data_IF_899799555413
#
_entry.id   IF_899799555413
#
_cell.length_a   1.000
_cell.length_b   1.000
_cell.length_c   1.000
_cell.angle_alpha   90.00
_cell.angle_beta   90.00
_cell.angle_gamma   90.00
#
_symmetry.space_group_name_H-M   'P 1'
#
loop_
_entity.id
_entity.type
_entity.pdbx_description
1 polymer ?
#
# COMPACT_ATOMS: atom_id res chain seq x y z
N UNK A 1 11.26 34.75 16.93
CA UNK A 1 11.33 33.50 17.36
C UNK A 1 10.28 32.92 17.37
N UNK A 2 9.77 31.94 16.73
CA UNK A 2 9.09 31.20 16.08
C UNK A 2 9.41 30.03 17.34
N UNK A 3 7.70 29.61 18.06
CA UNK A 3 7.73 28.73 18.50
C UNK A 3 8.14 27.54 17.71
N UNK A 4 9.20 26.57 18.42
CA UNK A 4 9.11 24.97 17.95
C UNK A 4 8.08 24.42 18.39
N UNK A 5 7.28 24.40 18.19
CA UNK A 5 5.80 23.12 17.89
C UNK A 5 6.54 22.10 18.91
N UNK A 6 6.04 21.53 20.25
CA UNK A 6 6.15 20.71 20.98
C UNK A 6 6.46 19.35 20.04
N UNK A 7 7.22 18.94 19.89
CA UNK A 7 6.98 17.34 18.76
C UNK A 7 5.85 16.82 19.83
N UNK A 8 4.78 16.01 19.17
CA UNK A 8 3.59 15.16 19.50
C UNK A 8 4.23 14.23 20.51
N UNK A 9 3.81 13.92 21.76
CA UNK A 9 4.45 12.54 22.55
C UNK A 9 4.30 11.35 21.88
N UNK A 10 5.85 11.09 21.66
CA UNK A 10 6.14 9.65 21.16
C UNK A 10 5.55 8.41 21.98
N UNK A 11 4.11 7.95 21.51
CA UNK A 11 3.12 7.23 22.46
C UNK A 11 2.89 6.25 21.42
N UNK A 12 3.58 5.36 21.78
CA UNK A 12 3.61 3.68 20.85
C UNK A 12 4.75 3.42 20.06
N UNK A 13 5.02 2.40 19.83
CA UNK A 13 6.05 1.42 19.29
C UNK A 13 5.17 1.45 17.63
N UNK A 14 6.44 1.80 16.59
CA UNK A 14 5.93 1.61 15.44
C UNK A 14 6.74 0.50 14.67
N UNK A 15 6.89 -0.73 14.37
CA UNK A 15 7.10 -1.61 13.67
C UNK A 15 7.17 -1.16 12.27
N UNK A 16 8.44 -1.31 11.74
CA UNK A 16 8.66 -0.80 10.19
C UNK A 16 8.99 -2.29 9.63
N UNK A 17 7.89 -1.99 8.38
CA UNK A 17 8.28 -3.74 7.70
C UNK A 17 8.86 -3.28 6.69
N UNK A 18 9.83 -3.77 6.35
CA UNK A 18 10.60 -3.71 4.84
C UNK A 18 11.04 -5.12 3.79
N UNK A 19 10.17 -5.01 3.02
CA UNK A 19 10.81 -5.64 1.98
C UNK A 19 12.08 -5.51 0.73
N UNK A 20 13.03 -6.67 0.63
CA UNK A 20 14.38 -6.42 0.34
C UNK A 20 14.07 -7.65 -0.33
N UNK A 21 14.90 -6.89 -1.91
CA UNK A 21 15.04 -8.47 -2.80
C UNK A 21 15.86 -7.75 -3.66
N UNK A 22 17.13 -8.06 -4.36
CA UNK A 22 18.61 -7.77 -4.72
C UNK A 22 18.62 -5.55 -4.44
N UNK A 23 18.69 -5.42 -3.53
CA UNK A 23 18.32 -3.97 -2.99
C UNK A 23 19.47 -3.38 -2.90
N UNK A 24 20.69 -3.59 -3.13
CA UNK A 24 22.07 -3.54 -2.73
C UNK A 24 22.24 -1.29 -3.05
N UNK A 25 21.55 -1.42 -4.70
CA UNK A 25 21.78 0.16 -4.58
C UNK A 25 21.34 1.22 -4.23
N UNK A 26 20.01 1.09 -3.19
CA UNK A 26 20.09 2.08 -2.94
C UNK A 26 19.20 1.67 -1.78
N UNK A 27 19.40 0.83 -0.82
CA UNK A 27 19.30 0.29 0.33
C UNK A 27 19.50 1.07 1.46
N UNK A 28 20.60 1.63 1.43
CA UNK A 28 21.37 2.63 2.29
C UNK A 28 20.88 3.66 2.41
N UNK A 29 20.70 4.28 1.18
CA UNK A 29 20.01 5.57 1.30
C UNK A 29 18.62 5.66 2.01
N UNK A 30 17.69 4.47 1.92
CA UNK A 30 16.50 4.44 2.60
C UNK A 30 16.70 3.82 4.12
N UNK A 31 17.57 2.93 4.44
CA UNK A 31 18.09 3.07 6.05
C UNK A 31 18.46 4.15 6.47
N UNK A 32 19.63 4.68 5.67
CA UNK A 32 20.01 6.51 6.82
C UNK A 32 18.31 7.38 6.89
N UNK A 33 17.32 7.34 5.41
CA UNK A 33 16.16 8.49 5.64
C UNK A 33 15.34 7.63 6.69
N UNK A 34 15.11 6.28 7.25
CA UNK A 34 14.68 6.04 8.37
C UNK A 34 15.32 6.11 10.11
N UNK A 35 16.96 6.19 9.92
CA UNK A 35 17.04 6.32 11.14
C UNK A 35 17.15 8.12 11.12
N UNK A 36 17.25 8.69 10.15
CA UNK A 36 16.86 10.07 10.17
C UNK A 36 15.35 10.53 10.68
N UNK A 37 14.82 9.60 10.58
CA UNK A 37 12.75 9.45 11.38
C UNK A 37 13.09 10.87 12.82
N UNK A 38 12.07 11.67 12.68
CA UNK A 38 11.85 12.67 14.32
C UNK A 38 11.34 11.75 14.97
N UNK A 39 10.59 10.94 14.90
CA UNK A 39 9.51 9.87 16.10
C UNK A 39 10.62 8.34 15.94
N UNK A 40 11.46 8.56 17.28
CA UNK A 40 12.39 7.30 17.83
C UNK A 40 12.19 6.30 17.90
N UNK A 41 10.87 6.08 18.72
CA UNK A 41 10.28 5.02 19.06
C UNK A 41 9.74 3.88 17.86
N UNK A 42 10.39 3.12 17.03
CA UNK A 42 10.27 2.39 16.06
C UNK A 42 11.36 1.10 16.48
N UNK A 43 10.64 -0.15 15.85
CA UNK A 43 11.66 -1.30 14.95
C UNK A 43 11.67 -1.22 13.31
N UNK A 44 12.62 -2.10 13.32
CA UNK A 44 12.56 -2.57 11.64
C UNK A 44 13.05 -3.83 11.49
N UNK A 45 12.18 -4.43 10.67
CA UNK A 45 11.93 -5.88 10.33
C UNK A 45 12.28 -5.63 8.72
N UNK A 46 13.16 -6.49 8.10
CA UNK A 46 13.80 -6.71 7.02
C UNK A 46 13.25 -8.19 6.64
N UNK A 47 12.46 -8.66 5.44
CA UNK A 47 12.25 -9.26 5.24
C UNK A 47 12.98 -9.51 3.70
N UNK A 48 14.07 -10.60 3.78
CA UNK A 48 15.22 -9.92 2.40
C UNK A 48 14.74 -11.94 1.69
N UNK A 49 14.26 -11.14 0.33
CA UNK A 49 13.97 -11.99 -0.80
C UNK A 49 15.10 -12.22 -1.81
N UNK A 50 16.02 -11.94 -1.69
CA UNK A 50 17.03 -11.96 -2.65
C UNK A 50 17.96 -13.39 -2.47
N UNK A 51 18.28 -14.00 -3.86
CA UNK A 51 19.23 -14.93 -4.13
C UNK A 51 20.40 -15.68 -3.40
N UNK A 52 20.91 -14.07 -2.83
CA UNK A 52 22.34 -14.28 -2.51
C UNK A 52 22.37 -13.05 -1.20
N UNK A 53 23.52 -13.36 -0.64
CA UNK A 53 23.38 -12.12 0.83
C UNK A 53 23.84 -10.83 0.61
N UNK A 54 24.17 -10.33 -0.39
CA UNK A 54 24.93 -9.25 -0.98
C UNK A 54 23.84 -8.02 -0.17
N UNK A 55 22.41 -8.12 0.14
CA UNK A 55 21.44 -6.76 0.73
C UNK A 55 22.09 -6.89 2.17
N UNK A 56 21.45 -8.49 2.96
CA UNK A 56 22.41 -8.80 4.25
C UNK A 56 22.98 -8.33 4.60
N UNK A 57 24.23 -8.87 4.10
CA UNK A 57 25.60 -8.49 4.24
C UNK A 57 25.45 -6.63 4.02
N UNK A 58 25.10 -6.11 3.48
CA UNK A 58 25.08 -4.38 3.47
C UNK A 58 23.77 -3.74 5.06
N UNK A 59 23.11 -4.76 5.06
CA UNK A 59 21.90 -4.29 6.55
C UNK A 59 23.05 -4.22 7.39
N UNK A 60 23.29 -5.55 7.78
CA UNK A 60 24.45 -6.06 9.21
C UNK A 60 25.43 -4.92 9.02
N UNK A 61 26.84 -4.25 7.88
CA UNK A 61 26.92 -3.57 8.34
C UNK A 61 26.87 -1.88 8.55
N UNK A 62 25.88 -1.67 7.68
CA UNK A 62 24.55 -0.84 8.19
C UNK A 62 24.44 -0.48 9.68
N UNK A 63 23.81 -1.71 10.29
CA UNK A 63 23.75 -2.10 11.74
C UNK A 63 24.82 -1.73 12.82
N UNK A 64 26.27 -2.61 12.42
CA UNK A 64 27.54 -2.11 13.01
C UNK A 64 27.71 -0.37 13.21
N UNK A 65 27.34 0.33 12.77
CA UNK A 65 27.33 1.52 12.76
C UNK A 65 26.01 2.20 13.11
N UNK A 66 24.95 1.73 13.25
CA UNK A 66 23.81 2.04 13.63
C UNK A 66 23.56 1.38 15.08
N UNK A 67 24.21 1.09 16.02
CA UNK A 67 23.84 -0.31 17.07
C UNK A 67 22.45 0.10 18.17
N UNK A 68 22.01 1.48 17.93
CA UNK A 68 21.28 1.72 18.90
C UNK A 68 19.69 1.81 18.27
N UNK A 69 19.60 1.14 17.28
CA UNK A 69 18.38 0.84 16.16
C UNK A 69 17.95 -0.60 16.60
N UNK A 70 17.06 -0.87 17.04
CA UNK A 70 16.49 -2.39 16.82
C UNK A 70 16.23 -2.80 15.41
N UNK A 71 17.03 -3.68 14.27
CA UNK A 71 16.82 -4.07 13.61
C UNK A 71 16.79 -5.37 13.33
N UNK A 72 15.74 -6.00 12.85
CA UNK A 72 16.14 -7.53 12.76
C UNK A 72 15.97 -8.07 11.01
N UNK A 73 16.53 -8.85 10.68
CA UNK A 73 16.73 -9.45 9.15
C UNK A 73 16.01 -10.91 9.73
N UNK A 74 15.25 -11.20 8.33
CA UNK A 74 14.91 -12.82 8.37
C UNK A 74 14.50 -12.94 7.14
N UNK A 75 14.76 -14.35 6.39
CA UNK A 75 14.66 -14.71 5.22
C UNK A 75 13.35 -14.55 4.80
N UNK A 76 13.12 -13.80 3.26
CA UNK A 76 11.93 -13.77 2.66
C UNK A 76 10.64 -15.25 2.01
N UNK A 77 9.68 -14.73 1.85
CA UNK A 77 9.18 -16.18 1.19
C UNK A 77 9.48 -16.85 -0.28
N UNK A 78 10.92 -16.11 -0.84
CA UNK A 78 10.98 -16.41 -2.18
C UNK A 78 9.62 -16.29 -3.39
N UNK A 79 8.67 -15.39 -2.82
CA UNK A 79 7.40 -15.83 -3.96
C UNK A 79 6.90 -14.16 -4.20
N UNK A 80 7.83 -13.14 -4.36
CA UNK A 80 7.65 -12.27 -4.64
C UNK A 80 7.09 -11.12 -3.56
N UNK A 81 7.00 -9.54 -4.36
CA UNK A 81 6.98 -8.45 -2.98
C UNK A 81 5.51 -8.84 -2.24
N UNK A 82 3.97 -8.84 -3.06
CA UNK A 82 3.29 -9.07 -2.14
C UNK A 82 3.19 -10.12 -0.99
N UNK A 83 3.54 -11.04 -1.70
CA UNK A 83 4.04 -12.57 -0.29
C UNK A 83 4.68 -11.84 0.48
N UNK A 84 6.09 -11.41 0.17
CA UNK A 84 7.25 -10.65 1.66
C UNK A 84 6.09 -10.30 2.40
N UNK A 85 5.44 -8.46 1.45
CA UNK A 85 5.03 -7.91 2.56
C UNK A 85 3.80 -9.07 3.82
N UNK A 86 3.09 -9.72 3.15
CA UNK A 86 2.27 -10.58 3.60
C UNK A 86 2.82 -11.29 4.55
N UNK A 87 4.23 -11.64 4.72
CA UNK A 87 4.77 -12.15 5.47
C UNK A 87 5.50 -11.66 6.53
N UNK A 88 5.56 -10.35 6.07
CA UNK A 88 6.31 -9.16 7.13
C UNK A 88 4.75 -8.85 7.90
N UNK A 89 3.72 -8.73 7.55
CA UNK A 89 2.42 -8.02 8.41
C UNK A 89 2.03 -9.38 9.46
N UNK A 90 2.07 -10.42 9.29
CA UNK A 90 1.59 -11.73 9.36
C UNK A 90 2.60 -11.57 10.87
N UNK A 91 3.90 -11.30 11.25
CA UNK A 91 5.05 -11.82 11.54
C UNK A 91 5.14 -10.13 12.38
N UNK A 92 4.43 -9.11 12.22
CA UNK A 92 4.45 -7.93 12.83
C UNK A 92 4.03 -8.04 14.26
N UNK A 93 4.91 -7.23 15.45
CA UNK A 93 5.42 -7.70 16.94
C UNK A 93 3.75 -7.33 17.13
N UNK A 94 3.13 -7.71 18.47
CA UNK A 94 2.22 -7.94 19.32
C UNK A 94 1.81 -6.52 19.73
N UNK A 95 3.19 -6.07 20.33
CA UNK A 95 3.36 -4.84 20.96
C UNK A 95 3.95 -3.61 20.29
N UNK A 96 3.88 -4.14 19.08
CA UNK A 96 3.90 -2.46 18.19
C UNK A 96 2.24 -1.93 18.06
N UNK A 97 2.16 -1.01 18.09
CA UNK A 97 0.74 0.04 18.58
C UNK A 97 0.45 0.28 16.85
N UNK A 98 1.70 0.87 15.70
CA UNK A 98 1.48 1.00 14.23
C UNK A 98 2.39 0.15 13.79
N UNK A 99 1.98 -0.13 12.40
CA UNK A 99 2.95 -0.52 11.36
C UNK A 99 3.11 -0.03 10.13
N UNK A 100 4.87 0.33 9.91
CA UNK A 100 4.81 1.33 8.50
C UNK A 100 5.17 0.36 7.26
N UNK A 101 4.40 0.53 6.02
CA UNK A 101 5.36 -0.59 5.06
C UNK A 101 6.47 0.16 4.41
N UNK A 102 7.52 -0.44 4.14
CA UNK A 102 8.45 0.42 3.68
C UNK A 102 9.47 -0.74 2.37
N UNK A 103 9.89 0.03 1.22
CA UNK A 103 9.83 -0.19 0.05
C UNK A 103 11.68 -0.03 -0.27
N UNK A 104 12.55 -0.80 -0.30
CA UNK A 104 14.14 -0.59 -0.29
C UNK A 104 14.53 0.45 -0.87
N UNK A 105 13.97 1.13 -1.46
CA UNK A 105 14.83 2.43 -2.80
C UNK A 105 14.12 3.69 -2.69
N UNK A 106 13.24 3.65 -1.50
CA UNK A 106 13.25 5.34 -1.62
C UNK A 106 13.66 6.44 -0.62
N UNK A 107 13.13 7.21 -0.47
CA UNK A 107 13.78 7.81 0.60
C UNK A 107 12.60 8.61 1.66
N UNK A 108 12.81 8.42 2.91
CA UNK A 108 11.96 8.66 3.76
C UNK A 108 12.39 10.50 4.05
N UNK A 109 10.99 11.33 4.15
CA UNK A 109 11.10 12.70 4.99
C UNK A 109 11.20 12.18 6.51
N UNK A 110 12.07 13.62 7.12
CA UNK A 110 12.22 12.88 8.12
C UNK A 110 10.75 13.22 9.11
N UNK A 111 9.78 13.77 9.19
CA UNK A 111 8.42 13.08 9.47
C UNK A 111 7.60 12.69 9.38
N UNK A 112 7.80 11.69 8.13
CA UNK A 112 6.90 10.61 7.89
C UNK A 112 6.07 9.56 8.75
N UNK A 113 7.30 9.35 9.69
CA UNK A 113 6.50 8.26 11.23
C UNK A 113 5.42 9.35 11.75
N UNK A 114 6.39 10.27 12.26
CA UNK A 114 5.54 11.28 13.39
C UNK A 114 4.29 11.82 12.69
N UNK A 115 4.26 12.45 11.62
CA UNK A 115 2.77 12.70 10.90
C UNK A 115 1.98 11.38 10.81
N UNK A 116 2.01 10.66 10.56
CA UNK A 116 1.35 8.96 10.18
C UNK A 116 0.41 9.12 11.83
N UNK A 117 1.72 8.85 12.62
CA UNK A 117 1.29 8.72 14.15
C UNK A 117 0.13 9.43 14.29
N UNK A 118 0.50 11.04 14.57
CA UNK A 118 -0.12 12.03 14.92
C UNK A 118 -1.42 11.84 14.44
N UNK A 119 -1.66 11.62 13.26
CA UNK A 119 -3.22 11.58 12.00
C UNK A 119 -3.73 10.05 12.74
N UNK A 120 -2.59 9.12 13.26
CA UNK A 120 -4.41 7.91 13.45
C UNK A 120 -4.07 7.73 14.87
N UNK A 121 -3.84 8.77 15.86
CA UNK A 121 -4.20 9.29 17.43
C UNK A 121 -5.45 10.30 17.07
N UNK A 122 -5.17 11.09 16.27
CA UNK A 122 -6.12 12.61 16.58
C UNK A 122 -7.27 11.77 15.90
N UNK A 123 -7.29 11.06 15.23
CA UNK A 123 -8.66 10.61 14.69
C UNK A 123 -9.25 9.58 15.48
N UNK A 124 -8.93 9.09 16.96
CA UNK A 124 -9.74 8.80 18.12
C UNK A 124 -10.46 7.61 18.02
N UNK A 125 -10.06 6.71 16.80
CA UNK A 125 -10.73 5.71 16.37
C UNK A 125 -10.59 4.34 17.22
N UNK A 126 -11.48 3.87 17.56
CA UNK A 126 -11.76 2.41 18.43
C UNK A 126 -11.67 1.07 17.53
N UNK A 127 -11.48 1.36 16.12
CA UNK A 127 -11.02 0.36 14.96
C UNK A 127 -10.22 0.73 14.09
N UNK A 128 -9.94 -0.42 13.17
CA UNK A 128 -9.23 -0.15 12.57
C UNK A 128 -9.08 0.82 11.00
N UNK A 129 -7.65 1.22 11.18
CA UNK A 129 -7.41 2.68 10.22
C UNK A 129 -6.16 2.48 9.90
N UNK A 130 -6.56 3.07 8.33
CA UNK A 130 -4.59 3.02 7.48
C UNK A 130 -4.22 4.59 7.35
N UNK A 131 -3.84 4.86 7.51
CA UNK A 131 -2.97 6.09 6.79
C UNK A 131 -1.98 6.13 5.78
N UNK A 132 -2.09 7.08 4.79
CA UNK A 132 -1.61 7.08 3.48
C UNK A 132 -1.34 8.46 3.00
N UNK A 133 -0.12 8.59 2.38
CA UNK A 133 0.09 9.59 1.86
C UNK A 133 0.54 9.99 0.32
N UNK A 134 0.38 11.19 -0.23
CA UNK A 134 1.30 11.43 -1.71
C UNK A 134 2.91 11.30 -1.24
N UNK A 135 3.34 11.53 -2.52
CA UNK A 135 4.78 10.96 -2.47
C UNK A 135 5.41 11.80 -4.01
N UNK A 136 6.90 12.72 -3.58
CA UNK A 136 7.52 13.24 -4.57
C UNK A 136 8.47 12.25 -5.75
N UNK A 137 7.87 11.96 -6.79
CA UNK A 137 8.18 10.93 -7.98
C UNK A 137 9.02 11.29 -8.32
N UNK A 138 10.21 11.03 -8.41
CA UNK A 138 11.50 11.12 -8.98
C UNK A 138 12.61 10.23 -9.77
N UNK A 139 13.28 10.66 -10.34
CA UNK A 139 14.35 9.65 -11.07
C UNK A 139 15.12 8.82 -10.32
N UNK A 140 16.50 7.45 -10.90
CA UNK A 140 16.80 6.93 -9.77
C UNK A 140 17.81 7.62 -8.88
N UNK A 141 18.21 9.41 -9.43
CA UNK A 141 19.22 9.99 -8.80
C UNK A 141 18.94 11.28 -8.21
N UNK A 142 17.79 10.82 -7.58
CA UNK A 142 16.48 11.55 -7.02
C UNK A 142 16.24 13.08 -7.70
N UNK A 143 16.11 13.24 -9.13
CA UNK A 143 16.46 14.22 -9.67
C UNK A 143 14.84 14.15 -10.33
N UNK A 144 14.90 14.88 -11.22
CA UNK A 144 13.10 15.21 -11.93
C UNK A 144 11.92 14.85 -11.36
N UNK A 145 11.93 15.88 -10.35
CA UNK A 145 10.93 15.53 -8.66
C UNK A 145 9.71 16.62 -9.53
N UNK A 146 8.56 15.57 -9.59
CA UNK A 146 7.05 15.94 -9.58
C UNK A 146 6.29 15.38 -8.49
N UNK A 147 5.58 16.03 -7.95
CA UNK A 147 4.03 15.72 -7.32
C UNK A 147 3.37 14.53 -7.58
N UNK A 148 3.26 12.99 -6.89
CA UNK A 148 1.99 11.83 -7.57
C UNK A 148 0.84 12.60 -7.77
N UNK A 149 0.02 12.12 -8.16
CA UNK A 149 -1.38 12.34 -8.69
C UNK A 149 -2.20 12.67 -7.72
N UNK A 150 -3.09 13.97 -7.13
CA UNK A 150 -4.08 14.15 -6.53
C UNK A 150 -5.23 12.88 -6.20
N UNK A 151 -5.08 12.37 -4.90
CA UNK A 151 -6.37 11.47 -4.58
C UNK A 151 -7.97 12.35 -4.26
N UNK A 152 -8.90 12.35 -5.66
CA UNK A 152 -9.56 13.63 -5.40
C UNK A 152 -10.81 12.71 -4.75
N UNK A 153 -11.41 12.24 -4.46
CA UNK A 153 -12.55 11.55 -3.83
C UNK A 153 -12.48 11.12 -2.33
N UNK A 154 -13.13 11.18 -1.73
CA UNK A 154 -12.74 10.64 -0.09
C UNK A 154 -12.48 9.17 -0.45
N UNK A 155 -11.49 8.11 -0.31
CA UNK A 155 -11.51 7.03 0.04
C UNK A 155 -13.05 5.91 0.31
N UNK A 156 -12.72 5.15 -0.15
CA UNK A 156 -14.36 4.18 0.27
C UNK A 156 -13.86 2.72 -0.81
N UNK A 157 -14.63 1.50 -0.27
CA UNK A 157 -14.51 0.31 -0.25
C UNK A 157 -14.64 0.53 -1.90
N UNK A 158 -16.02 0.47 -2.43
CA UNK A 158 -16.63 1.11 -3.77
C UNK A 158 -14.76 1.28 -4.68
N UNK A 159 -14.30 2.03 -4.31
CA UNK A 159 -12.86 2.28 -5.16
C UNK A 159 -11.88 1.36 -4.76
N UNK A 160 -11.93 0.70 -3.81
CA UNK A 160 -10.73 -0.22 -3.31
C UNK A 160 -10.91 -1.37 -3.86
N UNK A 161 -12.41 -1.73 -4.93
CA UNK A 161 -12.48 -2.84 -5.93
C UNK A 161 -11.66 -2.35 -7.14
N UNK A 162 -11.74 -1.52 -7.38
CA UNK A 162 -10.74 -1.05 -8.81
C UNK A 162 -9.69 -0.15 -8.47
N UNK A 163 -9.05 0.27 -7.79
CA UNK A 163 -7.89 1.30 -7.41
C UNK A 163 -7.30 1.44 -6.51
N UNK A 164 -5.79 1.05 -6.07
CA UNK A 164 -5.28 1.36 -4.97
C UNK A 164 -5.03 2.66 -4.82
N UNK A 165 -5.07 3.52 -3.33
CA UNK A 165 -5.46 4.48 -2.88
C UNK A 165 -3.61 5.05 -2.96
N UNK A 166 -2.65 4.21 -2.93
CA UNK A 166 -0.91 4.51 -2.92
C UNK A 166 -0.50 3.59 -2.85
N UNK A 167 1.03 3.50 -3.00
CA UNK A 167 1.87 2.84 -2.83
C UNK A 167 2.22 2.42 -1.25
N UNK A 168 2.66 1.15 -0.84
CA UNK A 168 2.65 0.88 0.38
C UNK A 168 3.36 1.37 0.92
N UNK A 169 4.79 1.72 0.23
CA UNK A 169 5.73 2.58 1.24
C UNK A 169 5.15 3.66 2.12
N UNK A 170 3.90 4.30 1.83
CA UNK A 170 3.05 5.08 1.93
C UNK A 170 2.40 4.95 3.06
N UNK A 171 2.02 3.78 3.61
CA UNK A 171 1.13 3.37 4.39
C UNK A 171 1.72 3.27 5.97
N UNK A 172 0.83 3.61 6.51
CA UNK A 172 0.49 2.87 8.34
C UNK A 172 -0.30 2.88 8.50
N UNK A 173 -0.67 1.49 9.65
CA UNK A 173 -1.51 0.98 10.05
C UNK A 173 -1.71 1.04 11.59
N UNK A 174 -2.81 1.60 11.96
CA UNK A 174 -2.92 1.35 13.62
C UNK A 174 -2.96 -0.42 14.14
N UNK A 175 -2.71 -0.35 15.53
CA UNK A 175 -3.05 -1.93 15.92
C UNK A 175 -4.37 -2.55 15.79
N UNK A 176 -5.70 -1.53 15.14
CA UNK A 176 -6.84 -2.79 15.07
C UNK A 176 -6.56 -2.99 13.35
N UNK A 177 -5.96 -1.79 12.62
CA UNK A 177 -5.36 -2.48 11.02
C UNK A 177 -4.92 -3.70 10.75
N UNK A 178 -3.74 -4.06 11.89
CA UNK A 178 -2.56 -4.98 11.94
C UNK A 178 -3.63 -6.55 12.27
N UNK A 179 -4.16 -5.94 13.16
CA UNK A 179 -4.51 -7.79 13.88
C UNK A 179 -6.00 -8.13 12.52
N UNK A 180 -6.59 -6.74 12.00
CA UNK A 180 -7.65 -6.99 10.89
C UNK A 180 -6.95 -8.23 9.82
N UNK A 181 -5.49 -7.37 9.04
CA UNK A 181 -4.73 -7.71 8.45
C UNK A 181 -4.19 -9.04 8.46
N UNK A 182 -3.73 -9.42 9.61
CA UNK A 182 -3.79 -10.91 10.10
C UNK A 182 -4.56 -11.37 10.16
N UNK A 183 -6.15 -11.09 10.43
CA UNK A 183 -7.04 -12.00 10.68
C UNK A 183 -7.45 -12.80 9.62
N UNK A 184 -7.30 -11.53 8.03
CA UNK A 184 -7.74 -11.93 6.76
C UNK A 184 -6.52 -12.46 6.01
N UNK A 185 -5.28 -12.87 6.33
CA UNK A 185 -4.12 -13.25 5.63
C UNK A 185 -4.89 -14.51 4.73
N UNK A 186 -4.33 -14.02 3.47
CA UNK A 186 -4.83 -14.87 2.02
C UNK A 186 -3.59 -15.98 2.14
N UNK A 187 -4.22 -17.31 2.35
CA UNK A 187 -3.88 -18.64 2.69
C UNK A 187 -3.72 -19.00 1.38
N UNK A 188 -4.60 -19.01 0.13
CA UNK A 188 -4.09 -20.42 -1.57
C UNK A 188 -3.91 -18.95 -2.52
N UNK A 189 -3.98 -18.28 -1.94
CA UNK A 189 -3.96 -16.77 -3.22
C UNK A 189 -2.54 -15.36 -2.99
N UNK A 190 -2.19 -14.71 -3.59
CA UNK A 190 -1.42 -13.76 -3.44
C UNK A 190 -2.81 -12.38 -4.11
N UNK A 191 -2.73 -11.40 -3.55
CA UNK A 191 -3.31 -10.04 -4.01
C UNK A 191 -2.06 -9.65 -5.37
N UNK A 192 -2.82 -9.29 -5.92
CA UNK A 192 -2.36 -8.39 -7.39
C UNK A 192 -1.05 -7.18 -6.37
N UNK A 193 -1.46 -6.62 -5.18
CA UNK A 193 -0.23 -5.91 -4.39
C UNK A 193 -0.82 -5.74 -2.99
N UNK A 194 0.28 -6.19 -2.14
CA UNK A 194 -0.39 -6.01 -0.81
C UNK A 194 -0.87 -4.69 -0.32
N UNK A 195 -0.41 -3.38 -0.66
CA UNK A 195 -0.86 -2.16 -0.49
C UNK A 195 -2.39 -1.80 -1.19
N UNK A 196 -2.98 -2.30 -2.04
CA UNK A 196 -3.80 -2.64 -3.01
C UNK A 196 -4.92 -3.61 -2.11
N UNK A 197 -4.37 -4.55 -1.40
CA UNK A 197 -5.29 -5.43 -0.82
C UNK A 197 -5.44 -4.93 0.62
N UNK A 198 -4.58 -4.04 1.53
CA UNK A 198 -4.77 -3.39 2.78
C UNK A 198 -6.03 -2.77 3.08
N UNK A 199 -6.08 -1.68 1.69
CA UNK A 199 -6.95 -0.87 1.28
C UNK A 199 -8.38 -1.59 1.11
N UNK A 200 -8.53 -2.26 0.56
CA UNK A 200 -9.77 -3.24 0.12
C UNK A 200 -10.08 -3.86 1.51
N UNK A 201 -9.27 -4.34 2.42
CA UNK A 201 -10.00 -4.70 3.55
C UNK A 201 -10.39 -4.21 4.69
N UNK A 202 -9.20 -3.09 5.19
CA UNK A 202 -9.77 -1.66 6.04
C UNK A 202 -11.03 -0.84 5.50
N UNK A 203 -11.33 -0.76 4.29
CA UNK A 203 -11.97 -0.12 3.73
C UNK A 203 -13.46 -0.89 4.00
N UNK A 204 -12.74 -1.94 3.28
CA UNK A 204 -14.57 -3.12 3.39
C UNK A 204 -14.89 -3.45 4.92
N UNK A 205 -13.81 -3.27 5.86
CA UNK A 205 -14.65 -3.86 7.38
C UNK A 205 -14.65 -2.39 8.14
N UNK A 206 -15.25 -1.19 7.04
CA UNK A 206 -15.73 -0.05 7.63
C UNK A 206 -14.46 0.88 8.83
N UNK A 207 -13.40 0.04 8.37
CA UNK A 207 -11.97 0.99 8.98
C UNK A 207 -12.14 2.68 8.22
N UNK A 208 -11.41 3.59 8.98
CA UNK A 208 -10.85 4.39 8.29
C UNK A 208 -10.00 4.45 7.70
N UNK A 209 -9.57 5.12 6.29
CA UNK A 209 -8.72 5.57 5.59
C UNK A 209 -8.50 7.10 5.54
N UNK A 210 -7.02 7.43 6.27
CA UNK A 210 -6.70 9.00 5.92
C UNK A 210 -5.60 9.22 4.49
N UNK A 211 -6.18 9.85 4.37
CA UNK A 211 -5.27 10.40 2.71
C UNK A 211 -4.41 11.66 3.16
N UNK A 212 -3.02 11.78 3.09
CA UNK A 212 -2.28 13.32 3.14
C UNK A 212 -1.98 13.56 1.97
N UNK A 213 -2.57 14.47 1.55
CA UNK A 213 -1.79 14.99 0.33
C UNK A 213 -0.60 15.94 0.00
N UNK A 214 0.08 15.76 1.55
CA UNK A 214 1.83 16.54 1.86
C UNK A 214 2.11 15.17 1.29
N UNK A 215 3.35 15.11 0.66
CA UNK A 215 3.83 14.24 0.28
C UNK A 215 5.05 13.84 1.67
N UNK A 216 5.54 12.44 1.82
CA UNK A 216 6.37 12.27 2.52
C UNK A 216 7.46 11.49 2.34
N UNK A 217 8.12 11.03 1.29
CA UNK A 217 8.97 10.49 0.73
C UNK A 217 8.90 10.75 -0.47
N UNK A 218 10.71 10.49 -0.76
CA UNK A 218 10.84 10.47 -2.80
C UNK A 218 10.61 9.71 -2.80
N UNK A 219 9.78 9.10 -4.16
CA UNK A 219 9.48 8.24 -4.81
C UNK A 219 10.38 7.50 -5.98
N UNK A 220 11.45 6.83 -6.00
CA UNK A 220 11.98 6.59 -6.92
C UNK A 220 11.87 5.52 -7.75
N UNK A 221 12.32 6.27 -9.14
CA UNK A 221 11.59 5.44 -10.59
C UNK A 221 12.87 5.16 -11.21
N UNK A 222 13.08 3.64 -11.15
CA UNK A 222 13.95 2.73 -12.22
C UNK A 222 13.79 1.76 -12.78
N UNK A 223 14.50 1.04 -13.42
CA UNK A 223 14.00 -0.42 -14.03
C UNK A 223 13.74 -1.58 -13.28
N UNK A 224 13.89 -1.14 -12.28
CA UNK A 224 13.53 -2.35 -11.62
C UNK A 224 12.28 -2.36 -10.63
N UNK A 225 11.74 -1.27 -10.73
CA UNK A 225 10.15 -1.30 -10.57
C UNK A 225 9.10 -2.23 -11.01
N UNK A 226 8.19 -2.61 -10.21
CA UNK A 226 7.71 -3.61 -10.55
C UNK A 226 6.50 -2.84 -10.54
N UNK A 227 6.06 -1.90 -9.79
CA UNK A 227 4.89 -0.79 -10.18
C UNK A 227 5.05 0.81 -10.30
N UNK A 228 5.65 0.58 -11.47
CA UNK A 228 6.02 2.09 -11.61
C UNK A 228 4.52 3.53 -11.90
N UNK A 229 5.16 4.58 -11.79
CA UNK A 229 4.30 5.86 -11.32
C UNK A 229 4.38 6.12 -12.92
N UNK A 230 3.96 5.64 -13.75
CA UNK A 230 4.06 5.75 -15.11
C UNK A 230 3.02 7.11 -15.51
N UNK A 231 3.38 8.28 -15.91
CA UNK A 231 2.74 9.75 -16.12
C UNK A 231 2.65 9.87 -17.75
N UNK A 232 3.42 9.28 -18.82
CA UNK A 232 3.77 9.79 -19.66
C UNK A 232 2.14 9.74 -20.67
N UNK A 233 2.56 9.87 -22.00
CA UNK A 233 1.09 9.53 -23.03
C UNK A 233 1.28 8.08 -23.29
N UNK A 234 2.50 7.29 -23.28
CA UNK A 234 2.89 6.28 -23.35
C UNK A 234 1.89 5.25 -22.36
N UNK A 235 2.04 5.83 -21.03
CA UNK A 235 1.49 5.03 -19.93
C UNK A 235 -0.23 5.07 -20.40
N UNK A 236 -0.54 5.90 -21.02
CA UNK A 236 -2.20 6.67 -21.17
C UNK A 236 -2.46 5.18 -21.96
N UNK A 237 -1.84 5.18 -23.07
CA UNK A 237 -1.96 4.48 -23.94
C UNK A 237 -1.91 2.65 -23.47
N UNK A 238 -0.46 2.47 -22.55
CA UNK A 238 -0.50 1.47 -22.16
C UNK A 238 -1.55 0.92 -21.26
N UNK A 239 -2.23 2.01 -20.32
CA UNK A 239 -3.71 1.51 -19.75
C UNK A 239 -4.89 1.34 -20.34
N UNK A 240 -4.64 1.85 -21.81
CA UNK A 240 -5.97 1.42 -22.80
C UNK A 240 -5.61 -0.25 -23.26
N UNK A 241 -4.25 0.11 -23.34
CA UNK A 241 -4.15 -2.03 -23.96
C UNK A 241 -4.11 -2.51 -22.83
N UNK A 242 -3.94 -2.06 -21.55
CA UNK A 242 -4.13 -3.19 -20.68
C UNK A 242 -5.47 -3.66 -20.34
N UNK A 243 -6.28 -2.47 -20.53
CA UNK A 243 -8.26 -2.60 -20.32
C UNK A 243 -8.33 -3.81 -21.79
N UNK A 244 -7.77 -3.48 -22.60
CA UNK A 244 -7.82 -4.08 -24.28
C UNK A 244 -7.02 -5.94 -24.06
N UNK A 245 -5.88 -6.38 -23.20
CA UNK A 245 -5.90 -7.21 -22.93
C UNK A 245 -5.88 -8.14 -22.09
N UNK A 246 -6.95 -7.87 -21.25
CA UNK A 246 -7.55 -8.61 -20.23
C UNK A 246 -6.77 -8.49 -19.19
N UNK A 247 -5.37 -7.60 -18.76
CA UNK A 247 -4.72 -7.54 -17.35
C UNK A 247 -5.45 -6.67 -16.24
N UNK A 248 -6.31 -6.04 -16.80
CA UNK A 248 -7.58 -5.53 -15.72
C UNK A 248 -8.11 -6.80 -15.08
N UNK A 249 -9.11 -7.60 -16.22
CA UNK A 249 -9.94 -8.15 -15.86
C UNK A 249 -9.15 -9.77 -14.53
N UNK A 250 -7.87 -9.53 -15.42
CA UNK A 250 -7.02 -10.87 -14.70
C UNK A 250 -6.73 -10.10 -12.88
N UNK A 251 -6.51 -9.12 -12.62
CA UNK A 251 -6.27 -8.56 -11.18
C UNK A 251 -7.45 -8.73 -10.87
N UNK A 252 -8.91 -8.20 -11.45
CA UNK A 252 -10.11 -8.17 -10.42
C UNK A 252 -10.55 -9.49 -10.17
N UNK A 253 -10.00 -10.73 -11.30
CA UNK A 253 -10.35 -11.88 -10.43
C UNK A 253 -9.43 -12.35 -9.50
N UNK A 254 -7.93 -11.75 -9.53
CA UNK A 254 -7.41 -12.33 -8.44
C UNK A 254 -7.79 -11.45 -7.07
N UNK A 255 -8.00 -10.17 -6.94
CA UNK A 255 -8.03 -9.76 -5.89
C UNK A 255 -9.76 -9.82 -5.26
N UNK A 256 -10.68 -10.69 -5.75
CA UNK A 256 -12.14 -11.13 -5.90
C UNK A 256 -11.70 -12.06 -4.99
N UNK A 257 -10.88 -13.19 -5.74
CA UNK A 257 -10.62 -14.47 -5.05
C UNK A 257 -9.85 -14.24 -3.88
N UNK A 258 -9.02 -13.06 -3.52
CA UNK A 258 -8.09 -12.93 -2.20
C UNK A 258 -9.18 -12.39 -1.52
N UNK A 259 -10.29 -11.87 -1.37
CA UNK A 259 -11.36 -10.73 -0.77
C UNK A 259 -11.95 -12.13 -0.38
N UNK A 260 -12.69 -12.98 -0.98
CA UNK A 260 -12.83 -13.87 -0.10
C UNK A 260 -12.66 -14.66 0.85
N UNK A 261 -11.87 -15.00 1.58
CA UNK A 261 -11.40 -15.03 2.63
C UNK A 261 -10.88 -13.99 3.68
N UNK A 262 -11.72 -12.60 2.96
CA UNK A 262 -11.82 -11.83 4.27
C UNK A 262 -13.60 -11.47 3.86
N UNK A 263 -14.32 -12.05 3.61
CA UNK A 263 -15.67 -12.10 3.31
C UNK A 263 -16.42 -11.98 4.95
N UNK A 264 -16.28 -12.81 6.05
CA UNK A 264 -16.41 -12.40 6.99
C UNK A 264 -16.15 -11.58 8.31
N UNK A 265 -15.15 -10.94 8.12
CA UNK A 265 -14.39 -9.21 8.29
C UNK A 265 -15.13 -8.45 7.78
N UNK A 266 -15.94 -8.42 6.36
CA UNK A 266 -16.49 -7.64 5.84
C UNK A 266 -17.71 -6.99 6.74
N UNK A 267 -17.77 -5.29 6.43
CA UNK A 267 -19.28 -5.00 6.50
C UNK A 267 -20.49 -5.74 5.61
N UNK A 268 -21.54 -5.78 6.06
CA UNK A 268 -22.67 -6.05 4.96
C UNK A 268 -22.51 -5.23 4.24
N UNK A 269 -22.81 -4.00 3.91
CA UNK A 269 -22.66 -2.93 2.48
C UNK A 269 -21.45 -3.59 1.87
N UNK A 270 -20.12 -3.66 2.35
CA UNK A 270 -18.75 -4.16 1.53
C UNK A 270 -18.99 -5.48 0.65
N UNK A 271 -19.87 -6.53 1.69
CA UNK A 271 -20.03 -7.73 1.58
C UNK A 271 -21.11 -7.46 0.20
N UNK A 272 -22.35 -6.45 -0.27
CA UNK A 272 -23.45 -6.44 -1.13
C UNK A 272 -22.53 -6.07 -2.12
N UNK A 273 -21.80 -4.60 -2.16
CA UNK A 273 -20.94 -3.94 -3.31
C UNK A 273 -20.44 -5.07 -3.89
N UNK A 274 -19.29 -5.68 -2.88
CA UNK A 274 -18.32 -7.16 -3.69
C UNK A 274 -19.56 -8.03 -4.12
N UNK A 275 -20.53 -8.64 -3.60
CA UNK A 275 -21.18 -9.24 -4.60
C UNK A 275 -21.36 -8.77 -6.09
N UNK A 276 -22.11 -7.80 -5.79
CA UNK A 276 -22.37 -6.79 -7.32
C UNK A 276 -21.90 -6.63 -8.58
N UNK A 277 -20.22 -6.13 -7.84
CA UNK A 277 -19.01 -5.91 -8.71
C UNK A 277 -18.92 -7.64 -9.37
N UNK A 278 -18.61 -8.71 -8.61
CA UNK A 278 -18.27 -9.98 -9.06
C UNK A 278 -19.17 -10.07 -10.29
N UNK A 279 -20.86 -9.67 -9.49
CA UNK A 279 -21.56 -10.54 -10.89
C UNK A 279 -21.72 -9.28 -12.15
N UNK A 280 -21.01 -8.08 -11.74
CA UNK A 280 -21.25 -7.33 -13.06
C UNK A 280 -19.82 -8.20 -13.97
N UNK A 281 -19.20 -8.57 -13.79
CA UNK A 281 -18.41 -9.38 -14.57
C UNK A 281 -18.98 -10.63 -15.34
N UNK A 282 -20.31 -10.94 -14.99
CA UNK A 282 -20.58 -12.07 -15.63
C UNK A 282 -22.50 -11.92 -16.20
N UNK A 283 -22.13 -13.04 -16.94
CA UNK A 283 -24.15 -13.15 -17.61
C UNK A 283 -24.36 -11.86 -18.90
N UNK A 284 -25.51 -11.75 -19.10
CA UNK A 284 -25.71 -10.63 -20.45
C UNK A 284 -25.43 -9.25 -20.11
N UNK A 285 -25.01 -8.50 -21.30
CA UNK A 285 -24.17 -7.16 -20.96
C UNK A 285 -25.52 -6.16 -20.42
N UNK A 286 -26.90 -6.35 -20.80
CA UNK A 286 -27.50 -5.11 -20.16
C UNK A 286 -27.39 -5.12 -18.59
N UNK A 287 -27.51 -6.54 -18.06
CA UNK A 287 -27.50 -7.17 -16.52
C UNK A 287 -26.50 -6.41 -15.93
N UNK A 288 -25.23 -7.27 -16.49
CA UNK A 288 -23.70 -6.54 -16.13
C UNK A 288 -23.64 -4.89 -15.76
N UNK A 289 -24.10 -3.93 -17.09
CA UNK A 289 -23.97 -2.62 -16.80
C UNK A 289 -25.23 -2.40 -15.27
N UNK A 290 -26.33 -2.95 -15.34
CA UNK A 290 -27.29 -2.16 -14.96
C UNK A 290 -26.40 -2.89 -12.87
N UNK A 291 -26.14 -4.01 -12.64
CA UNK A 291 -25.50 -4.89 -11.38
C UNK A 291 -23.94 -3.39 -11.28
N UNK A 292 -23.24 -3.42 -12.57
CA UNK A 292 -22.10 -2.66 -12.25
C UNK A 292 -22.69 -1.11 -11.31
N UNK A 293 -23.89 -0.35 -12.27
CA UNK A 293 -24.22 1.02 -11.85
C UNK A 293 -24.69 0.61 -10.04
N UNK A 294 -25.65 -0.09 -10.25
CA UNK A 294 -25.77 -0.74 -8.60
C UNK A 294 -24.82 -0.53 -7.65
N UNK A 295 -23.85 -1.02 -8.06
CA UNK A 295 -22.38 -1.32 -7.22
C UNK A 295 -21.91 0.10 -7.12
N UNK A 296 -22.05 0.67 -7.27
CA UNK A 296 -21.70 2.34 -7.60
C UNK A 296 -20.19 2.14 -7.48
N UNK A 297 -19.51 1.31 -8.14
CA UNK A 297 -17.86 1.24 -7.69
C UNK A 297 -17.12 2.44 -8.69
N UNK A 298 -16.46 3.56 -8.14
CA UNK A 298 -16.11 4.13 -8.99
C UNK A 298 -14.21 4.63 -8.77
N UNK A 299 -13.19 5.23 -10.09
CA UNK A 299 -12.56 5.68 -9.79
C UNK A 299 -11.94 7.00 -9.74
N UNK A 300 -11.05 7.42 -9.55
CA UNK A 300 -10.61 8.88 -8.68
C UNK A 300 -10.90 10.00 -10.20
N UNK A 301 -11.00 9.50 -11.17
CA UNK A 301 -11.16 10.19 -12.42
C UNK A 301 -12.53 9.76 -12.96
N UNK A 302 -13.47 10.72 -13.44
CA UNK A 302 -14.88 10.35 -14.03
C UNK A 302 -14.24 9.94 -15.44
N UNK A 303 -12.82 9.91 -15.86
CA UNK A 303 -12.66 8.49 -17.30
C UNK A 303 -12.59 7.66 -17.31
N UNK A 304 -11.61 7.49 -15.66
CA UNK A 304 -11.45 5.92 -15.27
C UNK A 304 -12.78 4.99 -14.77
N UNK A 305 -13.89 6.15 -14.21
CA UNK A 305 -14.85 5.49 -14.17
C UNK A 305 -15.83 5.40 -15.23
N UNK A 306 -16.19 6.28 -16.40
CA UNK A 306 -16.57 5.99 -17.47
C UNK A 306 -15.94 4.36 -18.35
N UNK A 307 -14.31 3.81 -17.96
CA UNK A 307 -13.71 2.96 -18.90
C UNK A 307 -13.93 1.73 -18.23
N UNK A 308 -14.12 1.49 -16.81
CA UNK A 308 -14.68 0.75 -15.81
C UNK A 308 -15.77 0.31 -16.55
N UNK A 309 -17.43 1.06 -17.37
CA UNK A 309 -18.31 0.56 -18.01
C UNK A 309 -17.93 0.45 -18.82
N UNK A 310 -17.02 1.11 -20.40
CA UNK A 310 -16.49 -0.27 -21.47
C UNK A 310 -15.94 -1.23 -20.88
N UNK A 311 -14.95 -0.89 -20.34
CA UNK A 311 -14.58 -2.59 -19.35
C UNK A 311 -15.44 -3.57 -19.64
N UNK A 312 -16.64 -3.67 -18.25
CA UNK A 312 -17.83 -4.26 -18.42
C UNK A 312 -18.42 -4.85 -19.89
N UNK A 313 -18.86 -3.45 -20.74
CA UNK A 313 -19.44 -3.69 -21.96
C UNK A 313 -18.48 -4.92 -22.58
N UNK A 314 -17.40 -5.12 -22.88
CA UNK A 314 -16.17 -5.58 -23.26
C UNK A 314 -16.31 -7.12 -22.59
N UNK A 315 -16.28 -7.21 -22.12
CA UNK A 315 -15.88 -8.74 -20.60
C UNK A 315 -14.76 -8.47 -20.21
N UNK A 316 -14.24 -7.25 -19.82
CA UNK A 316 -13.15 -6.74 -19.47
C UNK A 316 -13.06 -6.50 -18.14
N UNK A 317 -13.73 -6.07 -17.07
CA UNK A 317 -14.37 -5.89 -15.64
C UNK A 317 -13.58 -6.73 -15.05
#
# INVERSE_FOLDING_TARGET
MTDAAALPAQDGTVAILMGVYEGEKYLIAQLDSIAAQTYENWSLTISDDSPDAGSTTLISRWHDDHPNHDVAVVPGPGNGFARNFLTLIARAPKEAQFAALCDQDDVWFPDKIARAVTALQDAEIGGPALYSAATVICDADLQAQRPSPPFRKAPDFRNALVQSIGGGNTMVLNRAAIDLAQACLPLDADPVAHDWWLYQIISGHGGLILRDDAPVLLYRQHGGNVIGANMSNKARLDRVRALLTGRFQTWNARNLTVLNSAMPYLSSEARQTLSQFAAAREGPVLNRLHVLYQSRVFRQSNFGTAALYIACLLKRL
#
